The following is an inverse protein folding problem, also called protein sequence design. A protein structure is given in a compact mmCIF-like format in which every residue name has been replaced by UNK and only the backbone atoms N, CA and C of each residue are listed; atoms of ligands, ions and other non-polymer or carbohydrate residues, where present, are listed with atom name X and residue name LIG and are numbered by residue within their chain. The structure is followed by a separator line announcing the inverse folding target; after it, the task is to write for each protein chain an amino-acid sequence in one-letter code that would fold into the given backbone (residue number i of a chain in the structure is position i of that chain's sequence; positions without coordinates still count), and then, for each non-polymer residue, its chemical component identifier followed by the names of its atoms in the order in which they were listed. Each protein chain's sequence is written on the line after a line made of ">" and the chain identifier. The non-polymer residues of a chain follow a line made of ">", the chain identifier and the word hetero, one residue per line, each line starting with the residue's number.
data_IF_921337062107
#
_entry.id   IF_921337062107
#
_cell.length_a   1.000
_cell.length_b   1.000
_cell.length_c   1.000
_cell.angle_alpha   90.00
_cell.angle_beta   90.00
_cell.angle_gamma   90.00
#
_symmetry.space_group_name_H-M   'P 1'
#
loop_
_entity.id
_entity.type
_entity.pdbx_description
1 polymer ?
#
# COMPACT_ATOMS: atom_id res chain seq x y z
N UNK A 1 0.37 4.00 -14.55
CA UNK A 1 0.88 2.66 -13.70
C UNK A 1 1.61 1.72 -14.89
N UNK A 2 3.17 1.57 -14.84
CA UNK A 2 3.07 0.49 -15.64
C UNK A 2 3.91 -0.93 -14.46
N UNK A 3 3.28 -1.82 -14.77
CA UNK A 3 3.55 -3.03 -13.93
C UNK A 3 4.64 -3.76 -15.29
N UNK A 4 5.74 -4.00 -14.14
CA UNK A 4 7.17 -4.80 -14.30
C UNK A 4 6.71 -5.97 -14.79
N UNK A 5 6.84 -6.67 -15.90
CA UNK A 5 6.83 -8.02 -16.46
C UNK A 5 7.72 -9.12 -16.40
N UNK A 6 9.13 -8.81 -16.57
CA UNK A 6 10.19 -9.57 -16.62
C UNK A 6 10.21 -10.94 -15.66
N UNK A 7 10.50 -11.73 -16.70
CA UNK A 7 10.66 -12.97 -15.53
C UNK A 7 11.35 -12.95 -14.78
N UNK A 8 10.80 -13.67 -13.55
CA UNK A 8 11.94 -13.91 -12.26
C UNK A 8 12.39 -15.76 -12.72
N UNK A 9 13.16 -16.14 -13.22
CA UNK A 9 12.98 -17.81 -13.96
C UNK A 9 12.37 -18.36 -14.77
N UNK A 10 11.04 -19.31 -14.60
CA UNK A 10 10.41 -19.06 -15.68
C UNK A 10 9.22 -18.85 -15.52
N UNK A 11 9.01 -17.72 -14.46
CA UNK A 11 7.40 -17.23 -14.14
C UNK A 11 7.47 -15.49 -14.08
N UNK A 12 6.26 -15.48 -15.14
CA UNK A 12 6.34 -14.04 -14.91
C UNK A 12 5.40 -13.29 -13.53
N UNK A 13 5.77 -12.55 -12.94
CA UNK A 13 5.00 -11.89 -11.93
C UNK A 13 4.31 -10.87 -12.41
N UNK A 14 3.74 -10.37 -12.70
CA UNK A 14 3.11 -8.78 -12.87
C UNK A 14 2.32 -8.25 -11.76
N UNK A 15 3.33 -7.66 -11.25
CA UNK A 15 3.17 -6.89 -10.21
C UNK A 15 3.94 -5.49 -9.82
N UNK A 16 3.85 -4.61 -8.91
CA UNK A 16 4.56 -3.83 -8.80
C UNK A 16 4.50 -3.16 -7.31
N UNK A 17 5.88 -2.66 -6.42
CA UNK A 17 5.56 -2.28 -5.42
C UNK A 17 6.29 -0.56 -5.27
N UNK A 18 5.96 0.09 -5.05
CA UNK A 18 6.22 1.14 -5.22
C UNK A 18 6.17 1.80 -3.11
N UNK A 19 7.67 2.12 -2.39
CA UNK A 19 7.11 2.88 -1.06
C UNK A 19 7.97 5.22 -1.61
N UNK A 20 6.28 5.84 -1.11
CA UNK A 20 6.76 6.79 -1.18
C UNK A 20 7.00 7.77 0.38
N UNK A 21 7.56 8.81 0.64
CA UNK A 21 7.47 9.36 2.08
C UNK A 21 6.93 10.56 1.58
N UNK A 22 5.97 10.87 2.30
CA UNK A 22 5.76 12.55 2.67
C UNK A 22 5.88 13.15 3.55
N UNK A 23 6.23 14.29 3.84
CA UNK A 23 5.94 15.08 4.64
C UNK A 23 4.96 15.74 5.44
N UNK A 24 4.50 16.13 5.72
CA UNK A 24 3.17 17.49 6.31
C UNK A 24 3.96 18.53 6.12
N UNK A 25 3.66 19.69 5.51
CA UNK A 25 4.45 20.98 5.56
C UNK A 25 3.66 21.96 6.87
N UNK A 26 2.57 21.55 6.72
CA UNK A 26 1.72 21.94 7.64
C UNK A 26 0.80 21.27 8.85
N UNK A 27 1.86 20.59 9.46
CA UNK A 27 0.98 19.59 10.21
C UNK A 27 -0.19 20.36 11.36
N UNK A 28 -1.10 19.77 11.61
CA UNK A 28 -1.88 19.76 12.23
C UNK A 28 -1.77 19.26 13.48
N UNK A 29 -2.17 19.41 14.75
CA UNK A 29 -2.42 19.15 16.18
C UNK A 29 -2.85 17.74 16.43
N UNK A 30 -3.75 17.84 15.33
CA UNK A 30 -4.63 16.05 15.70
C UNK A 30 -3.42 15.07 15.95
N UNK A 31 -3.85 13.90 16.67
CA UNK A 31 -3.12 12.87 16.84
C UNK A 31 -2.91 12.18 16.14
N UNK A 32 -1.76 11.31 15.30
CA UNK A 32 -1.60 10.72 14.00
C UNK A 32 -2.52 8.96 14.57
N UNK A 33 -2.75 8.60 15.75
CA UNK A 33 -3.99 7.54 15.62
C UNK A 33 -5.17 8.05 15.14
N UNK A 34 -5.79 9.15 15.60
CA UNK A 34 -6.78 9.87 15.10
C UNK A 34 -6.84 9.93 14.12
N UNK A 35 -6.04 10.65 13.13
CA UNK A 35 -5.95 10.69 12.03
C UNK A 35 -5.92 9.59 10.97
N UNK A 36 -5.40 8.26 11.43
CA UNK A 36 -5.46 6.76 10.94
C UNK A 36 -6.85 6.64 10.67
N UNK A 37 -7.13 6.35 12.40
CA UNK A 37 -8.54 6.34 12.18
C UNK A 37 -9.80 7.04 11.15
N UNK A 38 -9.39 8.27 11.02
CA UNK A 38 -10.29 9.34 10.30
C UNK A 38 -10.01 8.56 9.02
N UNK A 39 -9.12 8.18 8.33
CA UNK A 39 -8.45 7.61 6.68
C UNK A 39 -9.56 6.45 6.86
N UNK A 40 -9.70 5.14 7.71
CA UNK A 40 -10.02 3.90 7.85
C UNK A 40 -11.46 4.30 7.76
N UNK A 41 -12.08 5.15 8.60
CA UNK A 41 -13.71 5.61 8.38
C UNK A 41 -14.17 5.91 6.80
N UNK A 42 -13.15 6.53 6.23
CA UNK A 42 -13.75 6.87 4.94
C UNK A 42 -12.85 6.19 3.79
N UNK A 43 -12.58 4.92 3.98
CA UNK A 43 -11.62 4.42 3.10
C UNK A 43 -12.84 3.76 2.64
N UNK A 44 -13.34 3.50 0.77
CA UNK A 44 -13.67 2.37 0.31
C UNK A 44 -13.52 1.16 0.11
N UNK A 45 -12.15 0.80 0.90
CA UNK A 45 -11.44 -0.14 0.81
C UNK A 45 -11.77 -1.21 1.97
N UNK A 46 -11.19 -2.48 1.89
CA UNK A 46 -11.09 -3.50 2.87
C UNK A 46 -9.72 -3.06 4.06
N UNK A 47 -10.29 -1.82 4.64
CA UNK A 47 -8.96 -1.28 5.33
C UNK A 47 -9.32 -1.67 7.24
N UNK A 48 -7.77 -1.54 7.60
CA UNK A 48 -7.70 -2.27 9.11
C UNK A 48 -6.57 -1.00 9.79
N UNK A 49 -6.92 -0.44 10.69
CA UNK A 49 -5.33 -0.03 11.83
C UNK A 49 -5.24 -0.86 12.13
N UNK A 50 -3.49 -0.69 12.42
CA UNK A 50 -2.27 -1.26 12.19
C UNK A 50 -1.11 -0.76 13.22
N UNK A 51 -0.30 -1.84 13.84
CA UNK A 51 0.69 -0.91 14.75
C UNK A 51 2.18 -1.68 13.97
N UNK A 52 2.94 -0.65 13.57
CA UNK A 52 4.12 -0.82 12.76
C UNK A 52 5.00 -0.64 13.71
N UNK A 53 5.65 -1.10 14.74
CA UNK A 53 6.83 -0.38 15.21
C UNK A 53 6.91 0.49 16.43
N UNK A 54 5.72 0.03 16.35
CA UNK A 54 4.92 1.25 17.41
C UNK A 54 4.38 2.53 16.95
N UNK A 55 4.21 2.67 15.63
CA UNK A 55 3.52 3.72 14.56
C UNK A 55 2.27 3.29 14.83
N UNK A 56 1.19 4.25 14.41
CA UNK A 56 0.14 4.16 13.52
C UNK A 56 0.14 4.18 13.00
N UNK A 57 -1.23 2.68 11.67
CA UNK A 57 -0.67 2.63 10.64
C UNK A 57 -2.04 2.48 10.08
N UNK A 58 -2.51 2.69 8.37
CA UNK A 58 -3.87 2.16 7.80
C UNK A 58 -3.17 1.17 6.65
N UNK A 59 -3.89 -0.19 6.89
CA UNK A 59 -3.74 -1.25 5.67
C UNK A 59 -5.23 -0.84 5.24
N UNK A 60 -5.23 -0.77 4.09
CA UNK A 60 -6.21 -1.05 3.24
C UNK A 60 -5.96 -1.89 1.75
N UNK A 61 -6.87 -2.45 1.51
CA UNK A 61 -6.82 -3.83 0.13
C UNK A 61 -8.08 -3.28 -0.61
N UNK A 62 -7.96 -3.28 -1.44
CA UNK A 62 -9.12 -3.56 -2.63
C UNK A 62 -8.78 -4.14 -4.10
N UNK A 63 -9.46 -4.80 -4.49
CA UNK A 63 -9.65 -5.56 -6.04
C UNK A 63 -10.08 -4.39 -6.72
N UNK A 64 -9.51 -4.10 -7.39
CA UNK A 64 -9.83 -2.71 -8.66
C UNK A 64 -10.69 -3.61 -9.88
N UNK A 65 -11.96 -3.24 -10.03
CA UNK A 65 -12.45 -3.37 -11.47
C UNK A 65 -12.63 -2.99 -12.73
N UNK A 66 -12.63 -3.86 -13.63
CA UNK A 66 -12.41 -2.78 -14.67
C UNK A 66 -13.60 -1.68 -15.34
N UNK A 67 -13.29 -0.77 -15.55
CA UNK A 67 -13.97 0.11 -15.58
C UNK A 67 -15.20 -0.13 -16.65
N UNK A 68 -16.36 0.11 -16.03
CA UNK A 68 -17.85 -0.25 -16.49
C UNK A 68 -17.87 -0.04 -18.04
N UNK A 69 -17.59 1.01 -18.76
CA UNK A 69 -17.59 1.47 -20.22
C UNK A 69 -17.07 0.58 -21.16
N UNK A 70 -16.27 -0.34 -20.93
CA UNK A 70 -14.79 -1.22 -21.60
C UNK A 70 -14.09 0.19 -22.18
N UNK A 71 -13.75 1.26 -21.53
CA UNK A 71 -13.53 2.82 -22.11
C UNK A 71 -12.19 1.94 -21.79
N UNK A 72 -11.51 1.16 -21.54
CA UNK A 72 -10.20 1.04 -21.08
C UNK A 72 -9.00 1.27 -22.18
N UNK A 73 -8.66 2.40 -22.73
CA UNK A 73 -7.58 2.72 -23.39
C UNK A 73 -6.29 2.13 -23.14
N UNK A 74 -5.55 1.03 -24.11
CA UNK A 74 -4.64 -0.01 -23.50
C UNK A 74 -3.61 0.11 -22.39
N UNK A 75 -3.90 1.05 -22.20
CA UNK A 75 -3.00 1.54 -20.18
C UNK A 75 -4.14 1.48 -19.41
N UNK A 76 -5.19 1.18 -19.09
CA UNK A 76 -5.90 1.16 -18.14
C UNK A 76 -5.56 -0.06 -17.51
N UNK A 77 -6.15 0.49 -15.94
CA UNK A 77 -5.38 -1.09 -15.42
C UNK A 77 -6.52 -2.37 -15.38
N UNK A 78 -6.57 -3.31 -16.07
CA UNK A 78 -6.83 -4.89 -15.63
C UNK A 78 -7.40 -4.85 -14.29
N UNK A 79 -8.03 -5.41 -14.18
CA UNK A 79 -8.76 -5.85 -12.35
C UNK A 79 -7.47 -5.82 -11.94
N UNK A 80 -7.42 -5.14 -10.84
CA UNK A 80 -5.94 -5.94 -10.26
C UNK A 80 -6.13 -5.33 -8.29
N UNK A 81 -5.60 -6.55 -7.68
CA UNK A 81 -5.16 -6.45 -6.37
C UNK A 81 -4.55 -5.62 -6.10
N UNK A 82 -4.46 -4.34 -5.18
CA UNK A 82 -3.92 -3.04 -4.89
C UNK A 82 -4.00 -3.43 -3.04
N UNK A 83 -2.64 -3.44 -2.27
CA UNK A 83 -2.54 -3.78 -1.07
C UNK A 83 -1.64 -1.79 -0.48
N UNK A 84 -2.43 -1.84 0.16
CA UNK A 84 -1.59 -0.26 0.81
C UNK A 84 -1.16 -0.30 2.05
N UNK A 85 -0.30 0.34 2.39
CA UNK A 85 0.24 0.99 3.83
C UNK A 85 0.68 2.44 3.82
N UNK A 86 -0.67 3.16 4.82
CA UNK A 86 0.01 4.30 5.31
C UNK A 86 0.33 4.49 6.73
N UNK A 87 1.79 4.65 7.12
CA UNK A 87 2.09 4.51 8.18
C UNK A 87 3.10 5.90 8.77
N UNK A 88 2.40 6.31 9.78
CA UNK A 88 3.11 7.35 10.63
C UNK A 88 3.98 7.52 10.75
N UNK A 89 5.19 8.24 10.59
CA UNK A 89 7.13 8.64 10.72
C UNK A 89 7.00 8.63 12.01
N UNK A 90 7.76 8.67 12.63
CA UNK A 90 8.30 8.18 14.51
C UNK A 90 8.54 10.39 14.93
N UNK A 91 8.87 10.64 13.85
CA UNK A 91 9.82 11.97 14.00
C UNK A 91 8.40 13.77 13.69
N UNK A 92 8.63 14.32 14.98
CA UNK A 92 8.45 15.63 15.08
C UNK A 92 7.89 16.28 13.61
N UNK A 93 8.68 16.19 12.38
CA UNK A 93 7.85 16.22 11.57
C UNK A 93 7.21 15.63 10.98
N UNK A 94 6.16 15.76 11.07
CA UNK A 94 4.41 15.14 10.74
C UNK A 94 5.07 14.48 9.11
N UNK A 95 5.66 13.14 9.44
CA UNK A 95 5.72 12.37 8.25
C UNK A 95 5.19 10.75 8.01
N UNK A 96 4.60 10.70 6.55
CA UNK A 96 3.83 9.64 6.42
C UNK A 96 4.56 8.66 5.09
N UNK A 97 4.91 7.48 5.51
CA UNK A 97 5.36 6.32 4.59
C UNK A 97 4.14 5.75 4.22
N UNK A 98 4.51 5.54 2.10
CA UNK A 98 3.07 4.73 1.89
C UNK A 98 3.88 3.96 1.21
N UNK A 99 3.34 2.53 1.57
CA UNK A 99 3.53 1.34 0.58
C UNK A 99 2.36 0.97 -0.03
N UNK A 100 2.86 0.95 -1.69
CA UNK A 100 1.68 0.12 -2.25
C UNK A 100 2.07 -0.59 -3.09
N UNK A 101 1.23 -1.73 -2.79
CA UNK A 101 2.05 -3.38 -3.89
C UNK A 101 0.48 -3.14 -4.91
N UNK A 102 0.79 -3.97 -6.05
CA UNK A 102 -0.41 -4.27 -6.83
C UNK A 102 -0.12 -5.28 -7.95
N UNK A 103 -1.10 -5.95 -7.55
CA UNK A 103 -0.49 -7.27 -8.75
C UNK A 103 -2.33 -7.71 -9.37
N UNK A 104 -1.81 -7.87 -11.30
CA UNK A 104 -3.00 -9.27 -12.07
C UNK A 104 -2.96 -10.59 -11.09
N UNK A 105 -2.11 -10.65 -10.32
CA UNK A 105 -2.22 -12.76 -10.26
C UNK A 105 -1.53 -13.35 -11.01
N UNK A 106 -2.55 -14.58 -11.78
CA UNK A 106 -2.56 -14.56 -12.79
C UNK A 106 -3.30 -14.34 -13.97
N UNK A 107 -3.85 -13.60 -13.73
CA UNK A 107 -5.09 -12.99 -14.52
C UNK A 107 -6.28 -12.59 -13.56
N UNK A 108 -6.37 -13.15 -12.40
CA UNK A 108 -7.32 -12.97 -11.50
C UNK A 108 -6.83 -12.47 -10.45
N UNK A 109 -7.45 -11.29 -9.59
CA UNK A 109 -6.86 -10.61 -8.82
C UNK A 109 -7.41 -11.06 -7.15
N UNK A 110 -8.09 -12.07 -7.29
CA UNK A 110 -9.16 -12.66 -6.56
C UNK A 110 -8.06 -14.37 -6.24
N UNK A 111 -7.62 -14.65 -7.68
CA UNK A 111 -6.71 -15.41 -7.22
C UNK A 111 -6.00 -16.22 -6.32
N UNK A 112 -6.06 -17.29 -6.19
CA UNK A 112 -4.89 -17.94 -4.70
C UNK A 112 -3.15 -17.20 -5.22
N UNK A 113 -3.27 -16.50 -6.21
CA UNK A 113 -1.50 -15.89 -6.41
C UNK A 113 -1.39 -14.96 -5.76
N UNK A 114 -2.89 -14.03 -6.12
CA UNK A 114 -2.47 -12.77 -6.02
C UNK A 114 -3.02 -12.34 -4.58
N UNK A 115 -3.72 -13.77 -3.85
CA UNK A 115 -3.33 -13.18 -2.32
C UNK A 115 -2.06 -13.84 -1.94
N UNK A 116 -1.49 -15.09 -2.21
CA UNK A 116 -0.03 -15.22 -1.60
C UNK A 116 0.65 -13.99 -2.15
N UNK A 117 1.03 -13.27 -3.18
CA UNK A 117 1.93 -12.40 -3.26
C UNK A 117 1.64 -11.23 -2.32
N UNK A 118 0.46 -11.13 -1.39
CA UNK A 118 0.40 -10.15 -0.54
C UNK A 118 0.53 -10.58 0.82
N UNK A 119 0.96 -11.84 0.73
CA UNK A 119 1.40 -12.38 2.33
C UNK A 119 2.98 -11.41 2.53
N UNK A 120 3.83 -11.58 1.62
CA UNK A 120 5.39 -11.39 1.43
C UNK A 120 5.13 -9.63 1.86
N UNK A 121 4.33 -8.65 1.31
CA UNK A 121 4.69 -7.48 1.40
C UNK A 121 3.75 -7.41 3.08
N UNK A 122 2.63 -7.33 3.27
CA UNK A 122 2.73 -7.79 4.87
C UNK A 122 3.74 -7.53 6.00
N UNK A 123 4.43 -9.54 5.56
CA UNK A 123 5.44 -9.65 6.38
C UNK A 123 6.34 -8.77 5.90
N UNK A 124 6.36 -8.29 4.95
CA UNK A 124 8.10 -7.06 4.99
C UNK A 124 7.95 -5.63 5.88
N UNK A 125 6.47 -4.96 5.63
CA UNK A 125 6.43 -4.57 6.34
C UNK A 125 5.83 -4.49 7.71
N UNK A 126 5.40 -5.47 7.99
CA UNK A 126 5.65 -6.14 9.78
C UNK A 126 6.61 -6.25 10.11
N UNK A 127 7.85 -5.94 9.35
CA UNK A 127 9.31 -6.22 10.21
C UNK A 127 10.07 -5.05 10.07
N UNK A 128 9.37 -4.15 9.40
CA UNK A 128 10.20 -3.02 9.78
C UNK A 128 10.33 -2.33 11.15
N UNK A 129 11.79 -1.82 11.43
CA UNK A 129 12.12 -0.82 12.14
C UNK A 129 12.58 0.57 12.01
N UNK A 130 11.98 1.28 13.31
CA UNK A 130 12.53 2.62 12.92
C UNK A 130 13.77 2.90 13.43
N UNK A 131 14.74 3.08 13.01
CA UNK A 131 15.91 4.05 13.03
C UNK A 131 15.56 5.50 13.54
N UNK A 132 15.49 6.14 14.67
CA UNK A 132 15.59 7.31 14.55
C UNK A 132 16.69 7.94 14.61
N UNK A 133 17.22 8.72 13.76
CA UNK A 133 18.28 9.09 13.25
C UNK A 133 19.01 10.35 14.22
N UNK A 134 19.80 9.91 14.90
CA UNK A 134 20.27 10.98 16.43
C UNK A 134 20.74 12.20 15.54
N UNK A 135 19.96 13.10 16.06
CA UNK A 135 19.33 14.50 15.54
C UNK A 135 20.59 15.22 14.83
N UNK A 136 20.82 15.60 13.76
CA UNK A 136 21.93 16.12 12.86
C UNK A 136 21.87 17.77 13.24
#
# INVERSE_FOLDING_TARGET
>A
MSLPTSRTGDVAVAASYTVAEWRDPQPTDVPDDELVDALAARSDALASVVDVDGQPALREELVEEDAPDGSASGLQPRRARRVSYTIAGPSEERTWVLFTFSTLGDGDPDGPLARVLVEPLDAHVGTLRWELGAGA
#
